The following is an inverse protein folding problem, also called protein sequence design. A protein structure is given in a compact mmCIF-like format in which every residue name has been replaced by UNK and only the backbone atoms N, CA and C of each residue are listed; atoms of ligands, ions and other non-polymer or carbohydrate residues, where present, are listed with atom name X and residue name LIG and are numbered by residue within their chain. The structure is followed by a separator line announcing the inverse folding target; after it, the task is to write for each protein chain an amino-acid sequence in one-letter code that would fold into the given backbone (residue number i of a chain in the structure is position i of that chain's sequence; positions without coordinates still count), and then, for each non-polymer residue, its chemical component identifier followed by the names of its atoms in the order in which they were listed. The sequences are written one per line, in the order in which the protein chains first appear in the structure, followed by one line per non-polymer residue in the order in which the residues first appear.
data_IF_563120196245
#
_entry.id   IF_563120196245
#
_cell.length_a   1.000
_cell.length_b   1.000
_cell.length_c   1.000
_cell.angle_alpha   90.00
_cell.angle_beta   90.00
_cell.angle_gamma   90.00
#
_symmetry.space_group_name_H-M   'P 1'
#
loop_
_entity.id
_entity.type
_entity.pdbx_description
1 polymer ?
#
# COMPACT_ATOMS: atom_id res chain seq x y z
N UNK A 1 12.28 1.48 3.56
CA UNK A 1 11.65 0.55 2.78
C UNK A 1 10.70 -0.09 4.55
N UNK A 2 9.26 -0.38 4.55
CA UNK A 2 8.89 -1.46 5.26
C UNK A 2 9.34 -2.52 5.22
N UNK A 3 10.00 -3.29 6.12
CA UNK A 3 10.34 -4.85 6.07
C UNK A 3 9.42 -5.50 6.35
N UNK A 4 8.10 -4.88 6.73
CA UNK A 4 6.72 -5.78 7.50
C UNK A 4 6.34 -7.39 6.68
N UNK A 5 6.01 -6.78 5.29
CA UNK A 5 6.23 -7.52 4.17
C UNK A 5 7.36 -8.99 3.72
N UNK A 6 8.48 -8.49 3.84
CA UNK A 6 9.40 -9.65 3.76
C UNK A 6 9.31 -10.15 5.20
N UNK A 7 9.70 -9.77 6.30
CA UNK A 7 9.44 -10.79 6.92
C UNK A 7 8.33 -11.06 7.01
N UNK A 8 7.04 -10.99 7.02
CA UNK A 8 6.30 -11.39 7.14
C UNK A 8 6.30 -13.14 6.04
N UNK A 9 6.23 -12.73 4.88
CA UNK A 9 6.84 -13.43 3.63
C UNK A 9 7.87 -14.61 4.23
N UNK A 10 8.71 -14.32 5.02
CA UNK A 10 10.17 -15.18 5.39
C UNK A 10 9.75 -16.23 6.66
N UNK A 11 8.78 -15.29 7.34
CA UNK A 11 8.38 -16.23 8.09
C UNK A 11 7.37 -17.34 7.90
N UNK A 12 6.44 -17.11 7.05
CA UNK A 12 5.28 -18.10 6.60
C UNK A 12 6.21 -19.18 5.64
N UNK A 13 6.97 -18.73 5.03
CA UNK A 13 8.06 -19.94 4.04
C UNK A 13 8.76 -20.61 5.36
N UNK A 14 9.49 -19.73 5.87
CA UNK A 14 10.58 -20.41 6.87
C UNK A 14 9.45 -21.54 7.88
N UNK A 15 8.30 -21.14 8.15
CA UNK A 15 7.52 -22.03 8.97
C UNK A 15 7.15 -23.53 8.67
N UNK A 16 6.85 -23.43 6.59
CA UNK A 16 6.86 -24.43 6.19
C UNK A 16 7.57 -25.10 5.88
N UNK A 17 8.90 -24.40 5.78
CA UNK A 17 9.95 -25.08 5.79
C UNK A 17 10.74 -26.15 7.19
N UNK A 18 10.59 -25.28 8.26
CA UNK A 18 10.59 -25.75 9.26
C UNK A 18 9.92 -26.82 9.70
N UNK A 19 8.47 -26.93 9.16
CA UNK A 19 7.49 -28.37 9.08
C UNK A 19 8.33 -29.29 8.40
N UNK A 20 8.42 -29.21 7.20
CA UNK A 20 8.97 -30.04 5.86
C UNK A 20 10.30 -30.71 6.78
N UNK A 21 11.31 -29.89 7.75
CA UNK A 21 12.58 -30.60 7.95
C UNK A 21 12.30 -31.31 9.41
N UNK A 22 11.62 -30.84 10.36
CA UNK A 22 11.34 -31.56 11.22
C UNK A 22 10.61 -33.20 10.97
N UNK A 23 8.60 -33.20 10.03
CA UNK A 23 8.40 -34.34 9.52
C UNK A 23 9.94 -35.34 8.52
N UNK A 24 10.71 -35.02 8.77
CA UNK A 24 11.94 -35.52 7.74
C UNK A 24 11.60 -35.95 6.02
N UNK A 25 10.54 -35.39 6.06
CA UNK A 25 10.02 -35.10 4.46
C UNK A 25 11.22 -34.31 3.35
N UNK A 26 11.24 -34.76 2.48
CA UNK A 26 12.29 -34.26 1.09
C UNK A 26 11.12 -33.26 0.34
N UNK A 27 11.97 -31.99 0.58
CA UNK A 27 11.75 -30.72 -0.52
C UNK A 27 11.12 -31.05 -1.86
N UNK A 28 11.81 -32.06 -2.44
CA UNK A 28 11.70 -32.26 -4.36
C UNK A 28 10.22 -32.49 -3.86
N UNK A 29 9.61 -33.68 -2.80
CA UNK A 29 8.20 -33.94 -3.22
C UNK A 29 6.87 -33.12 -3.23
N UNK A 30 7.74 -31.77 -2.85
CA UNK A 30 6.75 -30.45 -2.65
C UNK A 30 7.04 -29.82 -4.19
N UNK A 31 7.58 -30.24 -5.02
CA UNK A 31 8.42 -29.62 -6.43
C UNK A 31 8.63 -30.17 -7.52
N UNK A 32 7.02 -31.38 -7.82
CA UNK A 32 6.72 -31.47 -8.91
C UNK A 32 6.25 -30.53 -10.05
N UNK A 33 7.04 -30.09 -10.94
CA UNK A 33 6.63 -29.24 -12.24
C UNK A 33 4.99 -29.29 -12.77
N UNK A 34 4.80 -30.52 -13.30
CA UNK A 34 3.26 -30.36 -14.31
C UNK A 34 2.28 -29.88 -13.53
N UNK A 35 1.83 -30.19 -12.18
CA UNK A 35 1.02 -29.97 -11.18
C UNK A 35 1.07 -28.16 -10.61
N UNK A 36 2.54 -27.56 -10.67
CA UNK A 36 2.78 -26.39 -10.58
C UNK A 36 2.92 -25.36 -11.63
N UNK A 37 3.03 -25.86 -12.44
CA UNK A 37 3.03 -25.37 -14.43
C UNK A 37 1.28 -24.90 -14.31
N UNK A 38 0.56 -26.10 -14.23
CA UNK A 38 -0.80 -26.26 -14.17
C UNK A 38 -1.20 -25.16 -13.07
N UNK A 39 -1.56 -25.15 -12.02
CA UNK A 39 -1.55 -24.14 -11.16
C UNK A 39 -0.92 -22.78 -10.77
N UNK A 40 0.28 -22.59 -11.22
CA UNK A 40 0.57 -21.34 -11.27
C UNK A 40 0.04 -20.45 -12.52
N UNK A 41 0.46 -21.52 -13.72
CA UNK A 41 0.18 -21.12 -15.45
C UNK A 41 -1.01 -20.52 -15.47
N UNK A 42 -2.14 -21.47 -15.00
CA UNK A 42 -4.05 -21.07 -14.98
C UNK A 42 -3.97 -20.09 -14.30
N UNK A 43 -3.52 -19.52 -12.79
CA UNK A 43 -3.86 -18.65 -12.09
C UNK A 43 -3.47 -17.51 -12.80
N UNK A 44 -2.54 -17.18 -13.38
CA UNK A 44 -1.94 -16.32 -13.97
C UNK A 44 -2.98 -16.30 -14.95
N UNK A 45 -3.03 -16.95 -16.05
CA UNK A 45 -3.77 -16.74 -17.26
C UNK A 45 -5.29 -16.38 -16.85
N UNK A 46 -6.15 -17.01 -15.93
CA UNK A 46 -7.76 -16.86 -15.46
C UNK A 46 -7.58 -16.03 -14.79
N UNK A 47 -6.72 -15.33 -14.23
CA UNK A 47 -6.21 -13.61 -13.74
C UNK A 47 -5.98 -12.91 -14.82
N UNK A 48 -5.30 -12.54 -15.77
CA UNK A 48 -5.16 -12.04 -17.00
C UNK A 48 -6.64 -11.68 -18.24
N UNK A 49 -7.57 -13.08 -18.23
CA UNK A 49 -8.03 -13.55 -18.51
C UNK A 49 -10.04 -12.40 -18.01
N UNK A 50 -10.04 -12.22 -16.19
CA UNK A 50 -10.41 -11.16 -15.39
C UNK A 50 -10.55 -10.01 -15.98
N UNK A 51 -9.20 -9.69 -16.68
CA UNK A 51 -9.06 -7.98 -16.19
C UNK A 51 -8.56 -7.76 -17.92
N UNK A 52 -8.29 -6.17 -17.79
CA UNK A 52 -7.91 -6.12 -19.26
C UNK A 52 -6.18 -6.03 -18.96
N UNK A 53 -5.40 -6.01 -20.19
CA UNK A 53 -4.33 -6.00 -20.62
C UNK A 53 -3.60 -5.03 -19.81
N UNK A 54 -4.27 -3.66 -20.26
CA UNK A 54 -4.32 -2.43 -19.14
C UNK A 54 -3.92 -2.40 -17.88
N UNK A 55 -4.87 -2.80 -17.21
CA UNK A 55 -4.65 -3.30 -15.49
C UNK A 55 -4.04 -4.45 -15.21
N UNK A 56 -3.54 -5.18 -16.08
CA UNK A 56 -2.86 -6.37 -15.87
C UNK A 56 -1.28 -5.55 -15.72
N UNK A 57 -0.74 -5.27 -17.05
CA UNK A 57 0.78 -4.29 -16.89
C UNK A 57 0.72 -2.75 -15.63
N UNK A 58 -0.27 -2.30 -15.64
CA UNK A 58 -0.56 -1.30 -14.37
C UNK A 58 0.31 -2.21 -13.11
N UNK A 59 -0.56 -3.20 -12.62
CA UNK A 59 -0.56 -3.99 -11.64
C UNK A 59 0.79 -4.68 -11.30
N UNK A 60 1.14 -5.10 -12.37
CA UNK A 60 2.89 -6.16 -12.19
C UNK A 60 3.82 -4.57 -12.26
N UNK A 61 3.54 -3.53 -12.64
CA UNK A 61 4.61 -2.05 -12.80
C UNK A 61 4.34 -1.66 -11.06
N UNK A 62 2.90 -1.79 -10.54
CA UNK A 62 2.86 -1.49 -9.12
C UNK A 62 3.92 -2.70 -8.41
N UNK A 63 4.48 -3.73 -8.23
CA UNK A 63 5.26 -4.41 -7.71
C UNK A 63 6.35 -3.78 -6.90
N UNK A 64 6.77 -2.42 -7.60
CA UNK A 64 8.36 -1.92 -7.27
C UNK A 64 7.80 -1.10 -6.07
N UNK A 65 6.61 -0.41 -6.34
CA UNK A 65 5.77 0.93 -4.99
C UNK A 65 5.54 -0.19 -3.73
N UNK A 66 5.06 -1.31 -4.16
CA UNK A 66 4.82 -2.07 -3.35
C UNK A 66 5.75 -2.42 -2.25
N UNK A 67 7.14 -3.17 -2.99
CA UNK A 67 8.27 -3.02 -1.81
C UNK A 67 8.69 -2.23 -1.46
N UNK A 68 9.12 -1.00 -2.38
CA UNK A 68 9.62 0.30 -1.56
C UNK A 68 8.29 0.96 -0.67
N UNK A 69 7.08 0.40 -0.40
CA UNK A 69 6.64 1.47 0.64
C UNK A 69 5.75 1.95 0.19
N UNK A 70 5.16 3.31 0.86
CA UNK A 70 4.56 4.83 0.48
C UNK A 70 6.25 6.02 0.97
N UNK A 71 5.37 6.89 0.12
CA UNK A 71 6.48 7.89 -0.14
C UNK A 71 6.84 9.07 0.74
N UNK A 72 5.89 9.04 1.72
CA UNK A 72 6.04 9.69 3.12
C UNK A 72 4.74 9.40 3.47
N UNK A 73 4.48 9.88 5.13
CA UNK A 73 3.40 9.52 5.95
C UNK A 73 2.50 10.71 5.49
N UNK A 74 1.12 10.35 5.87
CA UNK A 74 0.27 11.45 5.67
C UNK A 74 0.69 12.85 7.09
N UNK A 75 1.12 12.45 7.80
CA UNK A 75 1.71 13.34 8.44
C UNK A 75 2.84 14.30 8.71
N UNK A 76 4.05 13.88 8.07
CA UNK A 76 4.91 14.33 7.20
C UNK A 76 4.59 15.58 6.52
N UNK A 77 3.41 16.05 5.63
CA UNK A 77 2.93 17.12 4.62
C UNK A 77 2.78 17.93 5.52
N UNK A 78 2.00 17.69 6.19
CA UNK A 78 1.60 19.04 7.52
C UNK A 78 2.59 20.10 7.84
N UNK A 79 3.80 19.68 8.54
CA UNK A 79 4.75 20.93 7.98
C UNK A 79 4.84 22.08 7.07
N UNK A 80 4.67 21.15 5.95
CA UNK A 80 4.82 22.03 4.50
C UNK A 80 3.28 22.88 4.38
N UNK A 81 2.53 22.29 4.64
CA UNK A 81 1.40 23.11 4.74
C UNK A 81 1.50 23.96 5.48
N UNK A 82 1.55 24.43 6.53
CA UNK A 82 2.07 25.60 7.58
C UNK A 82 2.89 26.48 6.91
N UNK A 83 4.04 26.22 6.45
CA UNK A 83 4.81 26.23 6.26
C UNK A 83 4.14 27.75 4.39
N UNK A 84 3.49 27.00 3.69
CA UNK A 84 2.93 27.73 2.71
C UNK A 84 1.64 28.59 3.00
N UNK A 85 1.51 28.01 4.03
CA UNK A 85 -0.35 28.71 4.26
C UNK A 85 0.55 30.34 5.68
N UNK A 86 1.80 30.29 5.87
CA UNK A 86 2.50 31.45 6.76
C UNK A 86 3.13 32.06 5.46
N UNK A 87 3.80 31.54 4.42
CA UNK A 87 3.77 32.30 3.04
C UNK A 87 2.70 33.28 2.07
N UNK A 88 1.55 32.50 1.87
CA UNK A 88 0.13 33.32 1.35
C UNK A 88 0.14 34.39 2.07
N UNK A 89 -0.16 33.44 3.47
CA UNK A 89 -0.90 35.11 4.62
C UNK A 89 0.02 36.13 4.80
N UNK A 90 1.29 35.90 4.50
CA UNK A 90 2.51 37.38 4.67
C UNK A 90 2.68 37.70 3.14
N UNK A 91 2.76 36.98 2.24
CA UNK A 91 3.54 37.65 1.10
C UNK A 91 2.61 37.35 -0.33
N UNK A 92 0.68 36.62 0.49
CA UNK A 92 -0.17 36.34 -0.90
C UNK A 92 0.31 35.28 -1.38
N UNK A 93 -1.11 34.61 -1.84
CA UNK A 93 -0.86 33.68 -2.64
C UNK A 93 0.17 33.25 -4.18
N UNK A 94 0.40 34.63 -4.79
CA UNK A 94 1.73 34.70 -5.54
C UNK A 94 2.73 34.16 -5.45
N UNK A 95 3.11 34.50 -4.10
CA UNK A 95 4.48 34.06 -3.44
C UNK A 95 4.64 32.62 -3.77
N UNK A 96 3.11 31.36 -3.73
CA UNK A 96 3.72 30.24 -3.37
C UNK A 96 4.31 29.41 -5.21
N UNK A 97 4.37 30.29 -6.17
CA UNK A 97 4.94 30.43 -7.15
C UNK A 97 6.38 29.84 -7.33
N UNK A 98 7.18 30.34 -6.13
CA UNK A 98 8.11 29.98 -6.04
C UNK A 98 8.50 29.09 -5.10
N UNK A 99 7.71 28.34 -4.31
CA UNK A 99 7.23 26.94 -4.36
C UNK A 99 7.28 25.43 -4.78
N UNK A 100 6.93 25.92 -5.76
CA UNK A 100 6.08 24.85 -7.46
C UNK A 100 7.70 24.01 -7.43
N UNK A 101 8.35 24.66 -7.64
CA UNK A 101 9.75 23.61 -7.87
C UNK A 101 10.22 22.96 -6.78
N UNK A 102 10.17 23.28 -5.54
CA UNK A 102 10.34 22.63 -4.64
C UNK A 102 9.72 21.73 -3.60
N UNK A 103 8.29 21.19 -4.78
CA UNK A 103 7.46 20.36 -4.06
C UNK A 103 7.89 19.06 -4.20
N UNK A 104 7.23 18.62 -3.12
CA UNK A 104 7.96 17.43 -2.77
C UNK A 104 7.20 15.94 -3.48
N UNK A 105 6.15 16.64 -4.28
CA UNK A 105 5.51 15.59 -5.20
C UNK A 105 4.38 16.41 -6.07
N UNK A 106 4.08 15.51 -7.56
CA UNK A 106 3.32 16.43 -8.65
C UNK A 106 1.40 17.09 -7.89
N UNK A 107 1.20 16.19 -6.80
CA UNK A 107 -0.19 16.90 -6.80
C UNK A 107 -0.11 17.98 -5.83
N UNK A 108 1.33 17.84 -4.85
CA UNK A 108 1.26 19.73 -3.96
C UNK A 108 2.01 20.19 -5.49
N UNK A 109 2.60 20.01 -6.35
CA UNK A 109 3.10 21.17 -7.48
C UNK A 109 1.71 21.65 -8.08
N UNK A 110 0.87 20.71 -8.91
CA UNK A 110 -0.27 21.20 -9.24
C UNK A 110 -1.26 22.17 -8.24
N UNK A 111 -1.39 21.54 -6.78
CA UNK A 111 -2.32 22.51 -6.11
C UNK A 111 -1.58 24.19 -5.76
N UNK A 112 -0.37 23.56 -5.73
CA UNK A 112 0.41 25.44 -5.16
C UNK A 112 0.23 26.53 -6.49
N UNK A 113 0.31 25.90 -8.31
CA UNK A 113 0.23 26.10 -9.27
C UNK A 113 -0.58 26.39 -9.44
N UNK A 114 -1.71 25.98 -8.85
CA UNK A 114 -3.30 26.43 -9.50
C UNK A 114 -3.85 27.52 -8.48
N UNK A 115 -3.30 27.65 -7.14
CA UNK A 115 -3.12 28.84 -5.88
C UNK A 115 -2.83 29.82 -6.30
N UNK A 116 -1.43 29.97 -7.00
CA UNK A 116 -0.85 31.18 -7.46
C UNK A 116 -1.49 31.33 -8.65
N UNK A 117 -1.95 30.68 -9.36
CA UNK A 117 -2.31 31.30 -10.69
C UNK A 117 -3.89 31.97 -10.47
N UNK A 118 -4.25 31.97 -9.09
CA UNK A 118 -5.88 32.19 -8.63
C UNK A 118 -6.44 31.48 -8.96
N UNK A 119 -6.87 30.10 -8.89
CA UNK A 119 -7.92 29.16 -8.94
C UNK A 119 -8.93 29.62 -7.84
N UNK A 120 -10.32 29.45 -8.15
CA UNK A 120 -11.45 29.79 -7.26
C UNK A 120 -11.68 28.80 -6.59
N UNK A 121 -12.24 28.39 -5.44
CA UNK A 121 -12.01 27.27 -4.01
C UNK A 121 -12.59 26.06 -4.74
N UNK A 122 -13.71 26.40 -5.54
CA UNK A 122 -14.64 25.00 -6.17
C UNK A 122 -13.73 24.31 -7.22
N UNK A 123 -13.32 25.03 -7.89
CA UNK A 123 -12.79 24.52 -8.86
C UNK A 123 -11.24 23.60 -8.29
N UNK A 124 -10.47 24.53 -7.57
CA UNK A 124 -9.35 23.86 -6.84
C UNK A 124 -9.39 22.42 -6.17
N UNK A 125 -11.15 22.59 -5.75
CA UNK A 125 -11.34 21.40 -4.89
C UNK A 125 -11.77 20.52 -5.93
N UNK A 126 -12.80 20.90 -6.97
CA UNK A 126 -12.86 19.68 -7.86
C UNK A 126 -11.55 18.88 -8.49
N UNK A 127 -11.02 19.70 -8.74
CA UNK A 127 -9.44 19.22 -9.42
C UNK A 127 -9.12 18.35 -8.09
N UNK A 128 -8.98 18.14 -7.29
CA UNK A 128 -7.86 17.85 -6.31
C UNK A 128 -8.97 16.48 -5.94
N UNK A 129 -10.27 16.51 -6.15
CA UNK A 129 -11.05 14.97 -5.81
C UNK A 129 -11.03 14.14 -6.97
N UNK A 130 -11.02 14.96 -8.16
CA UNK A 130 -10.58 13.98 -9.13
C UNK A 130 -9.33 13.45 -9.42
N UNK A 131 -8.10 14.31 -9.02
CA UNK A 131 -6.75 12.90 -8.74
C UNK A 131 -7.25 12.38 -7.54
N UNK A 132 -7.76 12.54 -6.72
CA UNK A 132 -7.94 11.81 -5.60
C UNK A 132 -8.69 10.57 -5.95
N UNK A 133 -9.67 10.85 -7.01
CA UNK A 133 -10.47 9.80 -7.13
C UNK A 133 -9.99 8.84 -8.05
N UNK A 134 -9.16 9.43 -9.33
CA UNK A 134 -8.47 8.68 -10.58
C UNK A 134 -6.89 7.88 -9.78
N UNK A 135 -6.45 8.52 -8.68
CA UNK A 135 -5.53 7.98 -7.72
C UNK A 135 -6.06 6.37 -7.23
N UNK A 136 -7.57 6.75 -6.72
CA UNK A 136 -7.82 5.41 -5.68
C UNK A 136 -8.11 4.34 -6.67
N UNK A 137 -9.14 4.76 -7.89
CA UNK A 137 -9.15 3.98 -8.73
C UNK A 137 -8.02 2.88 -9.25
N UNK A 138 -7.25 3.87 -9.88
CA UNK A 138 -5.33 2.80 -10.58
C UNK A 138 -4.91 1.97 -8.89
N UNK A 139 -4.87 2.86 -7.76
CA UNK A 139 -4.46 1.73 -6.95
C UNK A 139 -5.53 0.68 -6.28
N UNK A 140 -6.74 0.91 -6.30
CA UNK A 140 -7.89 -0.11 -6.26
C UNK A 140 -7.90 -1.08 -7.58
N UNK A 141 -7.34 -0.66 -8.13
CA UNK A 141 -7.17 -1.67 -9.94
C UNK A 141 -5.89 -2.70 -9.45
N UNK A 142 -4.74 -2.30 -9.32
CA UNK A 142 -3.67 -2.89 -8.76
C UNK A 142 -3.70 -4.26 -7.96
N UNK A 143 -4.13 -3.38 -6.57
CA UNK A 143 -4.49 -4.25 -5.86
C UNK A 143 -5.76 -5.69 -5.82
N UNK A 144 -6.84 -5.25 -6.77
CA UNK A 144 -7.71 -6.27 -7.46
C UNK A 144 -7.22 -7.36 -7.75
N UNK A 145 -6.17 -6.95 -8.56
CA UNK A 145 -5.87 -8.19 -9.94
C UNK A 145 -5.12 -9.17 -8.89
N UNK A 146 -4.01 -9.13 -8.01
CA UNK A 146 -3.51 -9.79 -7.40
C UNK A 146 -4.79 -10.47 -6.28
N UNK A 147 -5.37 -9.99 -5.77
CA UNK A 147 -7.05 -10.27 -5.04
C UNK A 147 -7.25 -11.37 -5.51
N UNK A 148 -7.60 -11.03 -6.61
CA UNK A 148 -8.49 -12.35 -7.96
C UNK A 148 -7.28 -13.50 -8.07
N UNK A 149 -6.30 -13.48 -7.98
CA UNK A 149 -5.09 -14.43 -8.69
C UNK A 149 -5.42 -15.08 -7.08
N UNK A 150 -4.90 -14.86 -5.76
CA UNK A 150 -5.41 -15.04 -4.97
C UNK A 150 -6.69 -16.13 -4.76
N UNK A 151 -7.64 -15.55 -5.24
CA UNK A 151 -9.12 -16.22 -5.23
C UNK A 151 -8.82 -17.42 -6.28
N UNK A 152 -9.00 -17.37 -7.28
CA UNK A 152 -8.43 -18.37 -8.73
C UNK A 152 -7.39 -19.48 -7.97
N UNK A 153 -6.10 -19.20 -7.57
CA UNK A 153 -5.09 -19.93 -7.17
C UNK A 153 -5.87 -21.24 -6.58
N UNK A 154 -6.58 -21.64 -5.36
CA UNK A 154 -6.95 -22.56 -4.63
C UNK A 154 -8.12 -23.36 -5.22
N UNK A 155 -9.10 -22.75 -6.19
CA UNK A 155 -9.86 -23.41 -7.01
C UNK A 155 -8.98 -23.81 -8.20
N UNK A 156 -8.02 -23.84 -8.65
CA UNK A 156 -7.41 -24.44 -10.12
C UNK A 156 -6.44 -25.42 -9.42
N UNK A 157 -5.72 -25.49 -8.04
CA UNK A 157 -5.53 -26.27 -7.54
C UNK A 157 -6.39 -27.68 -7.32
N UNK A 158 -7.70 -27.26 -6.70
CA UNK A 158 -9.19 -28.25 -7.30
C UNK A 158 -8.78 -29.17 -8.32
N UNK A 159 -8.89 -28.49 -9.27
CA UNK A 159 -8.61 -28.85 -10.74
C UNK A 159 -7.44 -29.74 -11.09
N UNK A 160 -6.41 -29.15 -10.32
CA UNK A 160 -5.42 -30.01 -11.01
C UNK A 160 -5.39 -31.25 -10.11
N UNK A 161 -5.73 -30.97 -8.81
CA UNK A 161 -6.36 -32.62 -8.63
C UNK A 161 -7.13 -33.20 -8.71
N UNK A 162 -8.01 -33.18 -9.40
CA UNK A 162 -8.92 -33.59 -10.87
C UNK A 162 -8.18 -34.26 -11.67
N UNK A 163 -7.46 -33.80 -12.18
CA UNK A 163 -6.73 -33.87 -13.42
C UNK A 163 -5.48 -34.93 -12.82
N UNK A 164 -4.72 -34.73 -11.81
CA UNK A 164 -3.81 -35.87 -11.47
C UNK A 164 -4.40 -37.28 -11.06
N UNK A 165 -5.65 -37.46 -10.58
CA UNK A 165 -6.82 -38.45 -10.17
C UNK A 165 -7.54 -39.21 -11.17
N UNK A 166 -7.89 -38.33 -12.09
CA UNK A 166 -8.42 -38.84 -13.13
C UNK A 166 -6.94 -39.71 -13.50
N UNK A 167 -6.04 -39.30 -13.93
CA UNK A 167 -4.70 -40.02 -14.61
C UNK A 167 -4.33 -41.33 -13.55
N UNK A 168 -4.59 -40.94 -12.44
CA UNK A 168 -4.78 -42.34 -10.85
C UNK A 168 -5.70 -43.45 -11.42
N UNK A 169 -6.97 -43.01 -11.76
CA UNK A 169 -7.89 -44.39 -12.62
C UNK A 169 -7.40 -44.45 -13.66
N UNK A 170 -6.85 -43.79 -14.74
CA UNK A 170 -6.74 -44.66 -16.06
C UNK A 170 -5.54 -45.66 -15.63
N UNK A 171 -4.64 -45.72 -14.58
CA UNK A 171 -3.32 -47.19 -14.63
C UNK A 171 -3.45 -47.40 -13.45
N UNK A 172 -4.71 -47.81 -12.43
CA UNK A 172 -5.05 -48.29 -11.79
C UNK A 172 -4.53 -49.73 -11.61
N UNK A 173 -3.90 -50.23 -12.75
CA UNK A 173 -3.39 -51.73 -12.77
C UNK A 173 -1.96 -51.41 -12.99
N UNK A 174 -1.51 -50.38 -12.82
CA UNK A 174 -0.12 -50.32 -12.76
C UNK A 174 0.49 -49.53 -11.44
N UNK A 175 0.38 -50.59 -10.06
CA UNK A 175 0.60 -50.05 -8.91
C UNK A 175 1.95 -49.25 -8.31
N UNK A 176 3.35 -49.63 -9.50
CA UNK A 176 4.22 -48.70 -9.01
C UNK A 176 3.84 -47.27 -9.85
N UNK A 177 3.34 -46.90 -10.11
CA UNK A 177 2.64 -45.45 -10.94
C UNK A 177 1.87 -44.55 -10.00
N UNK A 178 1.17 -45.40 -9.06
CA UNK A 178 -0.02 -44.90 -8.11
C UNK A 178 0.36 -43.40 -7.36
N UNK A 179 1.46 -44.08 -6.56
CA UNK A 179 2.20 -43.19 -6.02
C UNK A 179 2.43 -41.56 -6.41
N UNK A 180 3.50 -41.61 -7.06
CA UNK A 180 3.75 -40.43 -7.85
C UNK A 180 2.15 -39.71 -8.41
N UNK A 181 1.66 -40.30 -8.83
CA UNK A 181 0.29 -39.52 -9.58
C UNK A 181 -0.64 -39.32 -8.16
N UNK A 182 -0.41 -39.94 -7.13
CA UNK A 182 -1.46 -39.39 -6.49
C UNK A 182 -0.52 -37.89 -5.63
N UNK A 183 0.50 -38.37 -5.68
CA UNK A 183 1.64 -37.24 -4.94
C UNK A 183 1.47 -35.61 -6.07
N UNK A 184 1.47 -36.05 -6.97
CA UNK A 184 1.04 -34.85 -7.59
C UNK A 184 0.01 -34.12 -7.78
N UNK A 185 -1.45 -34.70 -7.79
CA UNK A 185 -2.28 -34.47 -7.08
C UNK A 185 -2.48 -33.35 -5.50
N UNK A 186 -2.04 -34.11 -4.56
CA UNK A 186 -1.51 -33.39 -3.36
C UNK A 186 -1.01 -31.80 -3.37
N UNK A 187 0.11 -31.91 -4.37
CA UNK A 187 1.04 -30.92 -4.94
C UNK A 187 0.37 -30.34 -5.48
N UNK A 188 -0.67 -30.27 -6.58
CA UNK A 188 -1.54 -28.99 -7.22
C UNK A 188 -2.18 -28.38 -6.53
N UNK A 189 -3.02 -29.36 -5.30
CA UNK A 189 -3.79 -28.10 -4.09
C UNK A 189 -3.11 -27.32 -3.40
N UNK A 190 -1.86 -28.26 -2.71
CA UNK A 190 -0.80 -27.34 -1.79
C UNK A 190 -0.02 -26.36 -2.43
N UNK A 191 0.10 -26.30 -3.72
CA UNK A 191 0.44 -25.21 -4.61
C UNK A 191 -0.64 -23.79 -4.74
N UNK A 192 -1.77 -24.42 -4.75
CA UNK A 192 -2.85 -23.63 -5.00
C UNK A 192 -3.20 -22.57 -3.57
N UNK A 193 -3.06 -23.50 -2.15
CA UNK A 193 -3.08 -23.06 -1.28
C UNK A 193 -1.84 -21.86 -0.75
N UNK A 194 -0.99 -22.12 -1.28
CA UNK A 194 0.49 -21.77 -1.16
C UNK A 194 0.87 -19.97 -1.89
N UNK A 195 0.69 -20.45 -3.23
CA UNK A 195 0.54 -19.25 -3.63
C UNK A 195 -0.24 -17.88 -3.51
N UNK A 196 -1.78 -18.83 -3.28
CA UNK A 196 -3.15 -18.02 -2.54
C UNK A 196 -2.62 -17.19 -1.34
N UNK A 197 -2.26 -17.76 -0.60
CA UNK A 197 -1.93 -17.30 0.74
C UNK A 197 -0.77 -16.59 1.03
N UNK A 198 0.58 -17.12 0.73
CA UNK A 198 1.74 -17.15 0.63
C UNK A 198 2.32 -15.75 0.26
N UNK A 199 1.11 -15.98 -1.08
CA UNK A 199 2.06 -14.17 -2.60
C UNK A 199 1.18 -13.66 -2.76
N UNK A 200 0.15 -13.88 -3.17
CA UNK A 200 -1.30 -13.39 -3.52
C UNK A 200 -1.66 -12.53 -3.19
N UNK A 201 -2.75 -12.86 -2.31
CA UNK A 201 -2.97 -12.16 -1.17
C UNK A 201 -2.20 -11.20 -0.05
N UNK A 202 -1.08 -11.74 0.37
CA UNK A 202 -0.17 -10.43 1.08
C UNK A 202 0.18 -9.39 -0.19
N UNK A 203 0.50 -9.53 -1.41
CA UNK A 203 0.43 -9.03 -2.43
C UNK A 203 -0.31 -7.33 -2.11
N UNK A 204 -1.57 -8.69 -2.61
CA UNK A 204 -2.44 -7.57 -2.64
C UNK A 204 -3.38 -7.18 -1.30
N UNK A 205 -3.14 -7.07 -0.47
CA UNK A 205 -3.48 -6.89 0.82
C UNK A 205 -2.62 -5.59 0.98
N UNK A 206 -0.72 -5.74 1.00
CA UNK A 206 0.20 -4.59 0.77
C UNK A 206 -0.42 -3.55 0.25
N UNK A 207 -0.55 -3.61 -1.31
CA UNK A 207 -0.92 -2.70 -2.69
C UNK A 207 -2.02 -1.48 -1.57
N UNK A 208 -2.95 -2.58 -1.45
CA UNK A 208 -4.36 -1.67 -0.06
C UNK A 208 -3.90 -0.84 0.60
N UNK A 209 -3.32 -1.30 1.65
CA UNK A 209 -2.70 -0.34 2.56
C UNK A 209 -2.01 0.85 1.80
N UNK A 210 -0.85 0.75 1.05
CA UNK A 210 0.25 1.57 0.48
C UNK A 210 -0.96 2.93 -0.01
N UNK A 211 -1.76 2.33 -0.46
CA UNK A 211 -2.85 3.27 -1.83
C UNK A 211 -3.88 3.84 -0.43
N UNK A 212 -4.29 3.00 0.21
CA UNK A 212 -4.78 3.93 1.76
C UNK A 212 -3.77 5.00 2.22
N UNK A 213 -2.84 5.10 2.42
CA UNK A 213 -1.72 5.63 3.18
C UNK A 213 -1.29 6.89 2.12
N UNK A 214 -1.41 6.92 0.78
CA UNK A 214 -1.43 7.65 -0.43
C UNK A 214 -2.60 8.31 -0.53
N UNK A 215 -3.87 8.36 -0.12
CA UNK A 215 -5.26 8.68 -0.14
C UNK A 215 -5.21 9.64 1.12
N UNK A 216 -5.07 9.36 2.26
CA UNK A 216 -4.99 9.62 3.49
C UNK A 216 -4.67 11.32 3.50
N UNK A 217 -2.79 10.85 3.23
CA UNK A 217 -1.97 12.12 2.31
C UNK A 217 -2.70 13.45 1.29
N UNK A 218 -3.18 12.48 0.30
CA UNK A 218 -3.73 13.26 -0.37
C UNK A 218 -5.29 13.96 0.26
N UNK A 219 -5.96 13.39 0.58
CA UNK A 219 -6.98 14.23 1.50
C UNK A 219 -6.50 15.52 2.60
N UNK A 220 -5.21 14.65 2.92
CA UNK A 220 -4.73 16.04 4.16
C UNK A 220 -4.26 17.25 3.13
N UNK A 221 -3.77 17.10 1.88
CA UNK A 221 -3.35 17.94 1.07
C UNK A 221 -4.17 18.66 0.31
N UNK A 222 -5.43 18.19 0.09
CA UNK A 222 -6.67 18.99 -0.33
C UNK A 222 -7.09 19.66 0.47
N UNK A 223 -7.42 19.38 1.98
CA UNK A 223 -8.23 20.01 2.92
C UNK A 223 -7.30 21.26 3.17
N UNK A 224 -5.81 21.47 3.48
CA UNK A 224 -4.64 22.31 3.54
C UNK A 224 -4.56 23.25 2.64
N UNK A 225 -4.56 22.74 1.33
CA UNK A 225 -4.81 23.96 -0.19
C UNK A 225 -6.20 24.39 0.16
N UNK A 226 -6.99 24.36 0.42
CA UNK A 226 -8.72 24.57 0.56
C UNK A 226 -8.10 25.87 1.38
N UNK A 227 -7.63 25.57 2.53
CA UNK A 227 -7.56 26.08 3.61
C UNK A 227 -6.68 27.29 4.07
N UNK A 228 -5.65 26.98 2.82
CA UNK A 228 -5.15 28.18 2.88
C UNK A 228 -5.63 29.14 1.50
N UNK A 229 -6.13 28.58 0.73
CA UNK A 229 -7.17 29.67 -0.47
C UNK A 229 -7.93 30.57 0.22
N UNK A 230 -8.76 30.07 1.33
CA UNK A 230 -9.52 30.59 1.99
C UNK A 230 -9.19 31.40 3.46
N UNK A 231 -7.49 31.75 3.32
CA UNK A 231 -6.63 32.49 4.10
C UNK A 231 -6.60 32.33 5.29
N UNK A 232 -7.11 30.93 5.86
CA UNK A 232 -6.87 30.36 7.13
C UNK A 232 -5.89 30.22 8.07
N UNK A 233 -6.16 30.86 9.23
CA UNK A 233 -4.01 31.20 9.92
C UNK A 233 -3.77 29.97 10.45
N UNK A 234 -2.37 30.15 9.95
CA UNK A 234 -1.35 28.64 10.06
C UNK A 234 -1.61 27.71 10.87
N UNK A 235 -1.57 28.56 12.52
CA UNK A 235 -1.75 27.50 13.20
C UNK A 235 -3.58 26.78 13.55
N UNK A 236 -4.72 27.87 13.02
CA UNK A 236 -5.94 26.60 13.10
C UNK A 236 -5.81 25.35 11.76
N UNK A 237 -4.78 25.86 10.90
CA UNK A 237 -5.19 24.80 9.92
C UNK A 237 -3.87 23.88 10.28
N UNK A 238 -2.91 23.68 10.99
CA UNK A 238 -1.79 22.91 11.53
C UNK A 238 -3.05 22.18 12.62
N UNK A 239 -4.33 22.78 13.53
CA UNK A 239 -4.78 21.85 14.71
C UNK A 239 -5.62 21.02 13.56
N UNK A 240 -6.60 21.32 12.75
CA UNK A 240 -7.72 20.90 11.79
C UNK A 240 -6.86 19.58 11.23
N UNK A 241 -5.65 19.78 10.34
CA UNK A 241 -4.67 18.38 10.15
C UNK A 241 -4.42 17.77 11.14
N UNK A 242 -3.93 18.08 11.76
CA UNK A 242 -3.46 17.21 13.07
C UNK A 242 -4.70 16.23 13.49
N UNK A 243 -6.17 17.23 13.40
CA UNK A 243 -7.36 16.14 13.66
C UNK A 243 -7.74 15.09 12.59
N UNK A 244 -6.97 15.35 11.72
CA UNK A 244 -7.64 14.82 10.31
C UNK A 244 -6.65 13.46 10.32
N UNK A 245 -5.74 14.01 10.80
CA UNK A 245 -4.64 12.82 10.52
C UNK A 245 -4.98 11.55 11.59
N UNK A 246 -4.47 10.17 10.92
CA UNK A 246 -4.93 8.89 11.51
C UNK A 246 -3.86 8.74 12.94
N UNK A 247 -3.10 9.37 12.87
CA UNK A 247 -1.60 9.22 13.78
C UNK A 247 -1.33 10.30 14.75
N UNK A 248 -2.69 10.69 15.75
CA UNK A 248 -2.35 11.71 17.25
C UNK A 248 -0.82 12.11 16.94
N UNK A 249 -0.28 13.43 16.76
CA UNK A 249 0.93 13.93 17.17
C UNK A 249 0.75 13.39 18.62
N UNK A 250 2.14 12.81 19.18
CA UNK A 250 2.87 12.52 20.46
C UNK A 250 2.82 14.11 21.14
N UNK A 251 1.78 14.93 21.87
CA UNK A 251 2.22 16.33 22.61
C UNK A 251 3.26 16.12 23.32
N UNK A 252 3.70 17.28 22.22
CA UNK A 252 5.36 17.92 22.81
C UNK A 252 4.96 18.21 24.07
N UNK A 253 5.06 17.87 25.15
CA UNK A 253 4.92 18.58 26.70
C UNK A 253 6.05 20.05 26.36
N UNK A 254 5.04 20.99 26.22
CA UNK A 254 5.10 22.29 26.67
C UNK A 254 6.08 22.43 27.66
N UNK A 255 7.10 22.77 27.56
CA UNK A 255 8.33 23.39 28.24
C UNK A 255 7.64 24.24 29.62
N UNK A 256 7.46 24.08 30.96
CA UNK A 256 7.02 25.04 31.48
C UNK A 256 7.32 26.42 31.42
N UNK A 257 6.87 27.17 31.53
CA UNK A 257 8.11 28.73 32.11
C UNK A 257 8.37 28.71 33.32
N UNK A 258 9.31 28.33 33.49
CA UNK A 258 9.99 28.66 34.87
C UNK A 258 9.37 30.35 35.48
N UNK A 259 9.16 29.89 37.12
CA UNK A 259 8.36 31.16 37.20
C UNK A 259 9.66 32.03 37.03
N UNK A 260 9.19 33.04 37.22
CA UNK A 260 9.90 34.43 37.96
C UNK A 260 10.47 34.75 38.79
N UNK A 261 11.54 34.38 39.37
CA UNK A 261 12.12 34.82 40.21
C UNK A 261 11.97 36.18 41.17
N UNK A 262 10.75 36.30 41.74
CA UNK A 262 10.01 37.68 42.42
C UNK A 262 11.30 38.07 43.66
N UNK A 263 12.18 38.44 43.25
CA UNK A 263 13.27 38.83 44.67
C UNK A 263 13.04 40.56 44.59
N UNK A 264 12.40 41.43 45.65
CA UNK A 264 12.83 42.84 45.24
C UNK A 264 13.92 43.06 46.22
N UNK A 265 14.12 43.94 46.00
CA UNK A 265 15.15 44.79 46.75
C UNK A 265 14.95 45.20 47.87
N UNK A 266 15.80 44.23 48.97
CA UNK A 266 15.67 44.82 50.55
C UNK A 266 16.64 45.87 50.55
N UNK A 267 15.73 46.99 50.91
CA UNK A 267 16.23 48.04 51.81
C UNK A 267 17.03 47.84 53.05
N UNK A 268 18.01 48.29 52.89
CA UNK A 268 18.72 49.18 54.82
C UNK A 268 18.98 47.99 55.53
N UNK A 269 20.59 48.00 56.23
CA UNK A 269 20.99 48.87 57.39
C UNK A 269 22.15 48.97 57.11
#
# INVERSE_FOLDING_TARGET
MDPAFLIGVVLAFGALVAMITMEGASFEALLIPAPMILVLGSTIGVGIASHTLRDTRLAIGSLGRMVRGPRSTPEAVIPFLVGYAEKARGEGLLALEQEVDGAPDAFIRQSLQALADGTDADDLRMMMDDEITATSSRNRVAAKFFASLGGYAPTIGIVGTVVSLTHVLEKLDEPDHLGPMIAAAFVATLWGLLSANFIWNPIAGRMGRIGAVELERMMLISEGMLAIQAGSAPHLLQERLEALSTVKPKRRKSENPKPADATGPEESR
#
